data_IF_926955959924
#
_entry.id   IF_926955959924
#
_cell.length_a   1.000
_cell.length_b   1.000
_cell.length_c   1.000
_cell.angle_alpha   90.00
_cell.angle_beta   90.00
_cell.angle_gamma   90.00
#
_symmetry.space_group_name_H-M   'P 1'
#
loop_
_entity.id
_entity.type
_entity.pdbx_description
1 polymer ?
#
# COMPACT_ATOMS: atom_id res chain seq x y z
N UNK A 1 -17.98 4.40 4.67
CA UNK A 1 -17.64 3.80 3.29
C UNK A 1 -16.71 2.72 3.09
N UNK A 2 -17.15 2.17 2.58
CA UNK A 2 -16.19 0.78 2.36
C UNK A 2 -15.32 0.92 1.36
N UNK A 3 -13.92 0.72 1.72
CA UNK A 3 -13.06 1.34 0.32
C UNK A 3 -12.98 0.02 -0.47
N UNK A 4 -12.86 0.18 -1.81
CA UNK A 4 -13.00 -0.57 -3.12
C UNK A 4 -11.80 -0.92 -3.68
N UNK A 5 -10.88 0.28 -3.08
CA UNK A 5 -9.59 0.26 -4.04
C UNK A 5 -7.74 0.48 -2.74
N UNK A 6 -7.02 -0.06 -3.15
CA UNK A 6 -5.95 0.25 -2.00
C UNK A 6 -4.85 0.09 -3.05
N UNK A 7 -4.38 1.22 -2.61
CA UNK A 7 -2.85 1.60 -3.11
C UNK A 7 -1.47 1.29 -2.76
N UNK A 8 -0.26 0.05 -2.80
CA UNK A 8 0.32 0.39 -1.92
C UNK A 8 1.80 0.74 -2.56
N UNK A 9 2.57 1.21 -0.85
CA UNK A 9 3.67 1.56 -1.26
C UNK A 9 4.44 0.83 -0.07
N UNK A 10 5.48 0.14 -0.75
CA UNK A 10 6.19 -0.59 0.32
C UNK A 10 7.59 -0.53 -0.06
N UNK A 11 8.32 -0.98 0.99
CA UNK A 11 9.66 -0.38 1.15
C UNK A 11 10.25 -2.05 0.72
N UNK A 12 10.62 -2.32 -0.85
CA UNK A 12 10.68 -3.90 -1.31
C UNK A 12 12.19 -3.86 -0.66
N UNK A 13 13.21 -3.22 -0.11
CA UNK A 13 14.33 -3.93 0.56
C UNK A 13 14.51 -4.85 1.73
N UNK A 14 13.29 -4.87 2.47
CA UNK A 14 12.66 -4.98 3.55
C UNK A 14 12.55 -6.80 3.19
N UNK A 15 13.34 -7.48 4.06
CA UNK A 15 13.30 -9.43 3.17
C UNK A 15 11.96 -10.02 3.56
N UNK A 16 10.91 -9.21 4.45
CA UNK A 16 9.98 -9.77 4.86
C UNK A 16 8.71 -9.25 3.40
N UNK A 17 9.06 -8.26 2.46
CA UNK A 17 8.52 -7.64 2.13
C UNK A 17 7.41 -8.11 0.81
N UNK A 18 7.84 -9.32 0.63
CA UNK A 18 7.19 -10.74 -0.75
C UNK A 18 6.25 -10.92 0.79
N UNK A 19 6.54 -12.08 1.42
CA UNK A 19 5.83 -11.95 2.68
C UNK A 19 4.64 -11.38 2.81
N UNK A 20 4.56 -10.14 2.90
CA UNK A 20 3.49 -9.43 3.69
C UNK A 20 2.54 -9.03 2.37
N UNK A 21 3.41 -8.76 1.08
CA UNK A 21 2.64 -8.47 0.16
C UNK A 21 1.62 -9.69 0.04
N UNK A 22 2.68 -10.59 -0.19
CA UNK A 22 1.66 -12.08 -0.77
C UNK A 22 0.36 -12.23 0.34
N UNK A 23 0.17 -12.30 1.29
CA UNK A 23 -0.86 -12.28 2.35
C UNK A 23 -1.53 -11.41 2.00
N UNK A 24 -1.43 -9.83 1.78
CA UNK A 24 -2.49 -8.99 1.60
C UNK A 24 -2.91 -9.32 0.48
N UNK A 25 -2.40 -9.67 -0.79
CA UNK A 25 -3.19 -10.23 -1.48
C UNK A 25 -4.30 -11.08 -1.87
N UNK A 26 -3.98 -12.63 -0.55
CA UNK A 26 -4.77 -13.32 -0.43
C UNK A 26 -6.26 -12.61 0.67
N UNK A 27 -5.88 -11.30 1.31
CA UNK A 27 -6.98 -10.96 1.79
C UNK A 27 -7.32 -10.00 1.25
N UNK A 28 -7.13 -9.22 0.55
CA UNK A 28 -7.91 -8.46 -0.66
C UNK A 28 -8.63 -9.22 -1.63
N UNK A 29 -8.16 -10.45 -2.13
CA UNK A 29 -8.77 -11.30 -3.02
C UNK A 29 -9.70 -11.57 -2.14
N UNK A 30 -10.34 -12.15 -0.87
CA UNK A 30 -11.37 -12.75 -0.01
C UNK A 30 -12.07 -11.46 0.36
N UNK A 31 -12.03 -10.59 0.31
CA UNK A 31 -12.94 -9.36 0.25
C UNK A 31 -12.77 -8.27 -0.86
N UNK A 32 -13.03 -8.63 -2.31
CA UNK A 32 -13.11 -8.11 -3.31
C UNK A 32 -12.55 -7.06 -3.63
N UNK A 33 -11.34 -6.66 -2.96
CA UNK A 33 -11.37 -5.57 -2.67
C UNK A 33 -9.66 -5.65 -4.09
N UNK A 34 -9.45 -4.16 -4.82
CA UNK A 34 -8.71 -3.80 -6.09
C UNK A 34 -7.67 -3.30 -5.22
N UNK A 35 -6.20 -3.95 -5.87
CA UNK A 35 -5.28 -3.50 -5.42
C UNK A 35 -4.26 -2.73 -6.44
N UNK A 36 -3.73 -1.65 -6.34
CA UNK A 36 -2.92 -0.80 -7.01
C UNK A 36 -1.61 -0.42 -6.64
N UNK A 37 -0.60 -0.81 -7.27
CA UNK A 37 0.45 -0.67 -7.05
C UNK A 37 1.55 0.29 -7.74
N UNK A 38 2.79 1.02 -7.25
CA UNK A 38 3.57 1.28 -8.42
C UNK A 38 4.37 0.14 -9.42
N UNK A 39 4.95 0.39 -10.62
CA UNK A 39 5.38 -0.64 -11.01
C UNK A 39 6.54 -1.67 -10.49
N UNK A 40 7.16 -1.20 -9.89
CA UNK A 40 8.44 -1.64 -9.12
C UNK A 40 7.32 -2.58 -8.01
N UNK A 41 6.70 -2.16 -7.20
CA UNK A 41 5.95 -3.14 -6.28
C UNK A 41 5.18 -3.75 -6.55
N UNK A 42 4.41 -3.75 -8.33
CA UNK A 42 3.71 -4.55 -8.77
C UNK A 42 4.40 -5.84 -9.23
N UNK A 43 5.55 -5.79 -9.96
CA UNK A 43 5.87 -6.80 -9.83
C UNK A 43 6.71 -7.81 -8.85
N UNK A 44 6.37 -7.66 -7.81
CA UNK A 44 6.47 -8.55 -6.70
C UNK A 44 5.40 -8.76 -6.58
N UNK A 45 4.20 -8.49 -6.34
CA UNK A 45 2.61 -9.36 -6.89
C UNK A 45 1.85 -9.80 -7.75
N UNK A 46 0.98 -10.48 -7.58
CA UNK A 46 0.40 -11.26 -8.82
C UNK A 46 -0.75 -10.62 -9.01
N UNK A 47 -1.59 -9.96 -7.95
CA UNK A 47 -2.78 -9.35 -8.47
C UNK A 47 -2.57 -7.93 -8.33
N UNK A 48 -1.99 -7.41 -8.11
CA UNK A 48 -1.83 -5.83 -8.03
C UNK A 48 -1.80 -5.09 -9.65
N UNK A 49 -2.92 -4.30 -9.48
CA UNK A 49 -2.80 -3.24 -11.08
C UNK A 49 -1.72 -2.19 -11.30
N UNK A 50 -0.68 -2.46 -12.15
CA UNK A 50 0.43 -1.56 -12.26
C UNK A 50 -0.22 0.54 -12.29
N UNK A 51 0.28 1.09 -11.58
CA UNK A 51 -0.37 2.15 -11.73
C UNK A 51 1.33 3.49 -11.36
N UNK A 52 1.30 4.50 -12.30
CA UNK A 52 2.25 5.47 -11.80
C UNK A 52 2.37 5.69 -10.64
N UNK A 53 3.14 5.76 -9.58
CA UNK A 53 3.44 6.15 -8.01
C UNK A 53 2.42 7.43 -7.95
N UNK A 54 2.87 8.27 -9.00
CA UNK A 54 1.71 9.74 -8.65
C UNK A 54 0.29 9.91 -8.92
N UNK A 55 0.01 8.37 -8.90
CA UNK A 55 -1.71 8.37 -9.66
C UNK A 55 -2.33 7.58 -8.17
N UNK A 56 -1.24 6.89 -7.96
CA UNK A 56 -1.78 5.56 -6.89
C UNK A 56 -2.68 6.91 -5.68
N UNK A 57 -2.65 8.02 -5.19
CA UNK A 57 -3.65 8.58 -3.87
C UNK A 57 -4.99 9.03 -4.67
N UNK A 58 -4.54 9.20 -6.00
CA UNK A 58 -5.93 9.74 -6.47
C UNK A 58 -6.58 8.58 -7.08
N UNK A 59 -6.31 7.20 -6.95
CA UNK A 59 -6.92 6.21 -7.79
C UNK A 59 -7.64 5.34 -6.60
N UNK A 60 -6.60 5.10 -5.38
CA UNK A 60 -6.99 4.90 -4.17
C UNK A 60 -7.85 5.08 -3.79
N UNK A 61 -8.48 4.72 -2.78
CA UNK A 61 -9.44 4.56 -1.69
C UNK A 61 -8.57 4.96 -0.11
N UNK A 62 -7.23 3.72 0.24
CA UNK A 62 -6.75 3.89 0.55
C UNK A 62 -5.12 3.85 0.67
N UNK A 63 -4.03 4.28 1.04
CA UNK A 63 -3.17 3.93 0.74
C UNK A 63 -2.56 3.23 2.31
N UNK A 64 -1.61 2.25 1.66
CA UNK A 64 -1.10 1.09 2.97
C UNK A 64 0.43 1.03 2.41
N UNK A 65 0.65 1.93 3.16
CA UNK A 65 3.02 1.84 3.52
C UNK A 65 3.27 0.90 4.08
N UNK A 66 3.85 0.29 3.55
CA UNK A 66 4.11 -1.22 4.05
C UNK A 66 5.96 -0.73 4.30
N UNK A 67 6.52 -0.90 5.35
CA UNK A 67 7.74 -0.48 5.85
C UNK A 67 8.09 0.40 7.38
N UNK A 68 8.50 1.02 7.19
CA UNK A 68 8.98 2.11 8.44
C UNK A 68 8.76 3.54 8.26
N UNK A 69 8.77 4.19 9.13
CA UNK A 69 8.55 5.58 9.38
C UNK A 69 8.61 6.49 8.02
N UNK A 70 10.09 6.13 6.86
CA UNK A 70 10.51 6.68 5.72
C UNK A 70 9.64 6.69 4.33
N UNK A 71 8.48 5.01 4.99
CA UNK A 71 7.68 4.76 3.52
C UNK A 71 6.19 5.72 3.96
N UNK A 72 5.82 5.62 5.07
CA UNK A 72 5.01 6.35 5.54
C UNK A 72 5.00 7.93 4.77
N UNK A 73 6.28 8.85 5.28
CA UNK A 73 6.43 10.03 4.63
C UNK A 73 6.26 9.26 3.18
N UNK A 74 6.70 8.89 2.72
CA UNK A 74 7.04 9.08 1.28
C UNK A 74 5.43 8.97 0.51
N UNK A 75 4.88 8.03 1.29
CA UNK A 75 3.09 8.00 0.62
C UNK A 75 2.70 9.05 0.98
N UNK A 76 2.78 9.62 2.16
CA UNK A 76 2.54 11.30 2.44
C UNK A 76 2.95 12.05 1.17
N UNK A 77 4.01 12.12 1.21
CA UNK A 77 4.46 12.74 -0.29
C UNK A 77 3.23 12.87 -1.71
N UNK A 78 3.36 11.88 -1.58
CA UNK A 78 2.27 11.34 -2.78
C UNK A 78 1.23 11.28 -2.96
N UNK A 79 0.10 12.20 -1.62
CA UNK A 79 -1.02 12.59 -1.76
C UNK A 79 -1.16 13.87 -2.95
N UNK A 80 -0.43 14.60 -1.88
CA UNK A 80 -0.07 15.90 -3.71
C UNK A 80 -1.65 16.31 -3.40
N UNK A 81 -2.05 16.67 -2.29
CA UNK A 81 -3.07 17.43 -1.64
C UNK A 81 -4.41 16.51 -1.94
N UNK A 82 -4.43 15.32 -1.89
CA UNK A 82 -5.79 14.34 -2.01
C UNK A 82 -5.48 14.19 -0.75
N UNK A 83 -7.20 14.02 -0.34
CA UNK A 83 -7.37 13.46 0.91
C UNK A 83 -7.47 12.11 1.38
N UNK A 84 -6.95 11.09 0.23
CA UNK A 84 -6.67 9.52 0.84
C UNK A 84 -5.85 9.19 2.20
N UNK A 85 -6.78 8.78 2.60
CA UNK A 85 -5.84 8.01 4.52
C UNK A 85 -5.05 7.00 4.39
N UNK A 86 -3.84 6.79 4.55
CA UNK A 86 -2.72 6.43 4.67
C UNK A 86 -2.38 5.52 6.01
N UNK A 87 -2.57 4.53 5.78
CA UNK A 87 -2.51 3.53 7.15
C UNK A 87 -1.21 2.29 7.23
N UNK A 88 -0.55 3.48 8.00
CA UNK A 88 0.86 2.70 8.41
C UNK A 88 1.41 0.96 8.33
N UNK A 89 2.25 -0.05 7.76
CA UNK A 89 2.47 -1.19 8.14
C UNK A 89 3.93 -1.31 8.68
N UNK A 90 4.12 -1.45 9.74
CA UNK A 90 5.36 -1.55 10.52
C UNK A 90 5.94 -3.23 10.14
N UNK A 91 6.99 -3.55 8.97
CA UNK A 91 6.60 -4.77 8.67
C UNK A 91 7.85 -5.33 10.17
N UNK A 92 8.79 -4.49 10.65
CA UNK A 92 9.57 -5.06 11.19
C UNK A 92 8.97 -5.83 12.85
N UNK A 93 7.74 -5.36 12.88
CA UNK A 93 7.09 -5.98 14.62
C UNK A 93 5.86 -6.43 13.66
N UNK A 94 4.51 -6.78 14.85
CA UNK A 94 3.29 -7.29 14.44
C UNK A 94 2.02 -6.09 13.97
N UNK A 95 2.89 -5.58 13.34
CA UNK A 95 1.73 -5.27 13.39
C UNK A 95 1.27 -4.06 13.52
N UNK A 96 1.39 -3.06 13.29
CA UNK A 96 0.28 -2.69 13.54
C UNK A 96 0.10 -0.73 12.93
N UNK A 97 -0.61 -0.57 13.01
CA UNK A 97 -1.30 0.27 12.13
C UNK A 97 -1.32 1.55 12.85
N UNK A 98 -0.36 2.88 11.91
CA UNK A 98 -1.05 4.27 12.60
C UNK A 98 -1.84 4.94 11.56
N UNK A 99 -3.05 5.25 11.58
CA UNK A 99 -3.39 5.62 10.43
C UNK A 99 -2.98 7.55 10.45
N UNK A 100 -3.04 7.71 9.34
CA UNK A 100 -2.53 8.84 8.89
C UNK A 100 -3.31 9.70 7.87
N UNK A 101 -4.36 10.84 8.23
CA UNK A 101 -5.52 11.39 7.30
C UNK A 101 -4.74 12.67 6.70
#
# INVERSE_FOLDING_TARGET
MTPESIGIVANLQRADADSVLGRLETRAGQHGLTLLADPDTAGHMTAAESVPAEDLARRADVLFAMGGDGTVLYAARLLGGADTPILGLNLGSLGFLTTVG
#
